data_IF_360298744650
#
_entry.id   IF_360298744650
#
_cell.length_a   1.000
_cell.length_b   1.000
_cell.length_c   1.000
_cell.angle_alpha   90.00
_cell.angle_beta   90.00
_cell.angle_gamma   90.00
#
_symmetry.space_group_name_H-M   'P 1'
#
loop_
_entity.id
_entity.type
_entity.pdbx_description
1 polymer ?
#
# COMPACT_ATOMS: atom_id res chain seq x y z
N UNK A 1 19.45 1.04 5.84
CA UNK A 1 18.52 -0.48 7.05
C UNK A 1 17.30 -1.08 6.82
N UNK A 2 16.70 -2.21 7.15
CA UNK A 2 15.59 -2.69 6.45
C UNK A 2 14.24 -1.79 6.85
N UNK A 3 13.43 -1.28 5.91
CA UNK A 3 12.28 -1.15 6.44
C UNK A 3 11.12 -2.19 5.99
N UNK A 4 10.25 -2.61 6.76
CA UNK A 4 9.26 -3.50 6.61
C UNK A 4 7.59 -3.06 6.64
N UNK A 5 6.96 -2.68 6.01
CA UNK A 5 5.87 -2.05 5.85
C UNK A 5 4.66 -2.96 5.13
N UNK A 6 3.24 -2.73 5.99
CA UNK A 6 2.02 -3.17 5.43
C UNK A 6 1.48 -2.07 5.28
N UNK A 7 0.69 -1.81 3.64
CA UNK A 7 -0.73 -0.77 3.50
C UNK A 7 -1.74 -1.59 2.91
N UNK A 8 -2.76 -0.57 3.63
CA UNK A 8 -4.12 -0.58 3.08
C UNK A 8 -4.37 0.57 2.55
N UNK A 9 -5.05 0.51 1.71
CA UNK A 9 -5.79 1.56 1.04
C UNK A 9 -7.16 1.88 1.50
N UNK A 10 -8.21 2.84 1.81
CA UNK A 10 -9.33 2.81 2.12
C UNK A 10 -10.14 3.89 1.42
N UNK A 11 -11.50 3.71 1.22
CA UNK A 11 -12.01 5.12 0.90
C UNK A 11 -11.95 6.06 1.09
N UNK A 12 -11.51 7.20 0.86
CA UNK A 12 -11.70 8.73 1.33
C UNK A 12 -12.44 9.59 1.85
N UNK A 13 -13.52 9.44 1.16
CA UNK A 13 -15.20 9.79 1.86
C UNK A 13 -15.49 9.25 3.56
N UNK A 14 -14.48 7.88 3.87
CA UNK A 14 -14.54 7.19 5.30
C UNK A 14 -13.62 7.86 6.08
N UNK A 15 -12.88 8.74 5.80
CA UNK A 15 -11.92 9.42 6.30
C UNK A 15 -12.15 9.69 7.99
N UNK A 16 -13.10 10.29 8.33
CA UNK A 16 -13.49 10.86 9.31
C UNK A 16 -13.98 9.81 10.38
N UNK A 17 -14.47 8.83 9.87
CA UNK A 17 -14.97 7.89 10.69
C UNK A 17 -13.84 6.33 10.70
N UNK A 18 -12.75 6.46 9.56
CA UNK A 18 -11.53 5.62 10.17
C UNK A 18 -10.72 6.46 10.66
N UNK A 19 -10.75 7.65 11.27
CA UNK A 19 -9.61 8.48 11.90
C UNK A 19 -10.30 7.96 13.40
N UNK A 20 -11.43 7.93 13.65
CA UNK A 20 -12.36 8.20 14.80
C UNK A 20 -12.06 6.27 14.95
N UNK A 21 -11.66 5.73 14.28
CA UNK A 21 -12.01 4.49 14.48
C UNK A 21 -10.42 3.93 15.05
N UNK A 22 -9.40 3.95 14.47
CA UNK A 22 -8.07 3.76 14.69
C UNK A 22 -8.05 4.51 16.29
N UNK A 23 -8.42 5.63 16.53
CA UNK A 23 -8.52 6.34 17.61
C UNK A 23 -9.30 5.64 18.87
N UNK A 24 -10.11 4.62 18.76
CA UNK A 24 -10.70 3.99 19.30
C UNK A 24 -10.33 2.88 19.64
N UNK A 25 -9.49 2.01 18.63
CA UNK A 25 -8.43 0.38 18.86
C UNK A 25 -7.11 1.16 19.31
N UNK A 26 -6.54 2.47 19.26
CA UNK A 26 -4.93 2.54 19.54
C UNK A 26 -4.92 4.12 20.19
N UNK A 27 -5.99 4.76 20.55
CA UNK A 27 -5.89 5.57 21.71
C UNK A 27 -5.74 7.07 20.38
N UNK A 28 -4.99 8.19 21.48
CA UNK A 28 -4.90 9.69 21.00
C UNK A 28 -3.69 9.46 19.71
N UNK A 29 -3.42 10.25 19.08
CA UNK A 29 -2.35 9.94 18.06
C UNK A 29 -1.19 10.30 18.73
N UNK A 30 -0.03 9.77 17.98
CA UNK A 30 1.41 10.37 19.10
C UNK A 30 1.94 11.86 18.27
N UNK A 31 1.51 12.17 16.93
CA UNK A 31 1.73 13.26 16.44
C UNK A 31 0.99 13.37 15.15
N UNK A 32 0.77 14.43 14.57
CA UNK A 32 0.10 14.83 13.50
C UNK A 32 0.65 15.96 12.76
N UNK A 33 1.15 15.71 11.22
CA UNK A 33 2.34 16.91 10.20
C UNK A 33 1.84 16.62 8.88
N UNK A 34 1.97 17.44 8.75
CA UNK A 34 2.12 17.76 7.04
C UNK A 34 3.41 17.42 6.34
N UNK A 35 3.45 16.55 5.62
CA UNK A 35 4.36 16.35 4.73
C UNK A 35 4.65 16.45 3.30
N UNK A 36 5.45 17.48 2.42
CA UNK A 36 5.66 17.62 1.72
C UNK A 36 6.95 17.07 0.77
N UNK A 37 6.84 16.33 -0.30
CA UNK A 37 8.24 15.35 -0.40
C UNK A 37 7.89 15.87 -2.50
N UNK A 38 9.30 15.70 -2.91
CA UNK A 38 9.77 16.21 -4.09
C UNK A 38 10.69 14.68 -4.65
N UNK A 39 10.25 13.90 -5.48
CA UNK A 39 10.64 13.30 -6.06
C UNK A 39 12.01 13.05 -7.46
N UNK A 40 12.61 13.27 -7.22
CA UNK A 40 13.86 12.75 -8.45
C UNK A 40 14.39 11.72 -8.92
N UNK A 41 14.65 11.91 -10.47
CA UNK A 41 15.00 10.74 -11.09
C UNK A 41 15.28 11.46 -12.47
N UNK A 42 16.34 11.03 -13.30
CA UNK A 42 16.75 11.21 -14.47
C UNK A 42 15.88 11.36 -15.70
N UNK A 43 16.28 11.94 -16.66
CA UNK A 43 15.03 12.67 -17.56
C UNK A 43 14.52 11.37 -18.10
N UNK A 44 15.30 9.87 -18.02
CA UNK A 44 14.98 8.63 -18.63
C UNK A 44 14.42 8.18 -17.69
N UNK A 45 13.90 8.21 -16.33
CA UNK A 45 13.74 7.50 -15.63
C UNK A 45 14.23 6.34 -15.14
N UNK A 46 15.60 6.27 -14.70
CA UNK A 46 16.70 5.12 -14.39
C UNK A 46 16.61 5.10 -13.05
N UNK A 47 16.13 5.63 -12.08
CA UNK A 47 15.49 5.05 -10.91
C UNK A 47 14.64 4.18 -10.62
N UNK A 48 13.75 4.75 -11.73
CA UNK A 48 12.05 4.35 -11.60
C UNK A 48 12.31 2.56 -12.09
N UNK A 49 13.05 2.77 -13.37
CA UNK A 49 13.27 1.31 -14.06
C UNK A 49 14.30 0.42 -12.81
N UNK A 50 15.05 0.88 -12.03
CA UNK A 50 16.11 0.55 -11.19
C UNK A 50 15.06 -0.01 -9.44
N UNK A 51 13.83 0.53 -9.68
CA UNK A 51 12.71 0.38 -8.80
C UNK A 51 13.43 0.86 -7.28
N UNK A 52 14.01 2.24 -7.88
CA UNK A 52 14.38 3.13 -6.89
C UNK A 52 13.78 4.42 -6.65
N UNK A 53 13.63 4.54 -5.46
CA UNK A 53 12.69 5.92 -5.26
C UNK A 53 14.30 6.85 -4.74
N UNK A 54 14.07 8.29 -4.83
CA UNK A 54 14.76 9.19 -4.02
C UNK A 54 13.49 10.26 -3.98
N UNK A 55 13.62 10.55 -2.91
CA UNK A 55 12.85 11.65 -2.59
C UNK A 55 13.55 12.87 -1.45
N UNK A 56 13.24 14.25 -1.59
CA UNK A 56 13.28 15.17 -0.63
C UNK A 56 11.99 15.81 -0.11
N UNK A 57 12.85 15.75 1.26
CA UNK A 57 11.15 15.91 2.34
C UNK A 57 11.15 17.46 2.89
N UNK A 58 10.26 18.42 3.24
CA UNK A 58 10.52 19.12 4.00
C UNK A 58 9.17 18.56 5.26
N UNK A 59 9.81 18.76 6.22
CA UNK A 59 9.65 18.47 7.53
C UNK A 59 9.77 20.07 8.28
N UNK A 60 8.90 21.24 7.40
CA UNK A 60 8.65 22.56 8.32
C UNK A 60 9.84 23.19 8.60
N UNK A 61 10.95 23.61 7.75
CA UNK A 61 11.84 24.04 7.71
C UNK A 61 12.99 23.47 8.10
N UNK A 62 13.53 21.49 8.32
CA UNK A 62 14.26 21.08 8.41
C UNK A 62 14.01 19.94 6.78
N UNK A 63 14.89 19.66 6.04
CA UNK A 63 14.94 18.87 5.29
C UNK A 63 15.59 16.99 5.37
N UNK A 64 15.03 16.30 4.69
CA UNK A 64 15.64 14.96 4.79
C UNK A 64 15.14 14.23 3.41
N UNK A 65 16.49 14.13 3.25
CA UNK A 65 16.79 12.96 1.70
C UNK A 65 16.68 11.37 2.43
N UNK A 66 15.56 10.86 1.27
CA UNK A 66 15.19 9.40 1.36
C UNK A 66 15.49 8.86 0.06
N UNK A 67 16.40 7.90 0.10
CA UNK A 67 16.38 6.72 -1.18
C UNK A 67 15.85 5.79 -0.44
N UNK A 68 15.05 4.63 -1.24
CA UNK A 68 14.70 3.64 -1.23
C UNK A 68 14.62 2.71 -2.02
N UNK A 69 15.30 1.55 -2.01
CA UNK A 69 15.39 0.74 -3.26
C UNK A 69 15.47 -0.83 -2.58
N UNK A 70 15.86 -1.87 -3.53
CA UNK A 70 16.42 -3.20 -3.14
C UNK A 70 15.31 -3.48 -2.77
N UNK A 71 15.10 -4.89 -2.22
CA UNK A 71 14.45 -5.91 -1.70
C UNK A 71 13.21 -6.21 -1.96
N UNK A 72 12.27 -6.48 -1.71
CA UNK A 72 11.26 -7.43 -2.24
C UNK A 72 9.35 -6.98 -1.55
N UNK A 73 8.68 -7.36 -2.49
CA UNK A 73 7.32 -6.76 -2.23
C UNK A 73 6.53 -7.95 -2.29
N UNK A 74 5.84 -8.46 -1.55
CA UNK A 74 4.61 -9.55 -1.59
C UNK A 74 2.85 -8.56 -1.51
N UNK A 75 1.68 -8.79 -1.99
CA UNK A 75 0.91 -8.37 -1.45
C UNK A 75 0.10 -6.94 -0.68
N UNK A 76 1.59 -6.00 -1.16
CA UNK A 76 1.55 -5.08 -0.43
C UNK A 76 2.34 -5.26 1.29
N UNK A 77 2.88 -6.22 1.60
CA UNK A 77 4.10 -5.88 2.32
C UNK A 77 5.60 -5.80 1.54
N UNK A 78 5.49 -4.72 1.85
CA UNK A 78 7.20 -3.93 1.59
C UNK A 78 8.44 -4.30 2.35
N UNK A 79 9.36 -4.64 1.75
CA UNK A 79 10.78 -5.34 2.97
C UNK A 79 11.56 -4.96 1.68
N UNK A 80 12.12 -3.28 1.61
CA UNK A 80 13.12 -2.60 0.98
C UNK A 80 14.52 -2.30 2.06
N UNK A 81 15.27 -1.84 1.19
CA UNK A 81 16.91 -0.95 2.23
C UNK A 81 16.57 0.58 1.86
N UNK A 82 16.10 1.11 2.83
CA UNK A 82 16.37 2.98 2.79
C UNK A 82 17.33 3.64 3.72
N UNK A 83 17.49 4.74 3.32
CA UNK A 83 18.73 5.24 3.71
C UNK A 83 17.84 6.67 3.78
N UNK A 84 18.06 7.68 5.08
CA UNK A 84 17.92 8.66 5.43
C UNK A 84 18.90 9.55 5.75
N UNK A 85 18.62 10.76 5.02
CA UNK A 85 19.99 12.08 5.63
C UNK A 85 19.28 12.95 6.16
N UNK A 86 19.50 13.73 7.01
CA UNK A 86 19.20 15.06 7.48
C UNK A 86 19.91 16.43 7.03
N UNK A 87 19.28 17.25 6.24
CA UNK A 87 20.07 17.83 5.27
C UNK A 87 19.37 20.00 6.28
N UNK A 88 20.91 20.43 5.70
CA UNK A 88 20.35 21.67 6.30
C UNK A 88 19.81 22.64 5.07
N UNK A 89 19.27 22.15 3.77
CA UNK A 89 18.48 23.37 2.88
C UNK A 89 17.58 22.23 1.97
N UNK A 90 17.09 23.04 1.14
CA UNK A 90 16.60 22.19 0.32
C UNK A 90 17.18 21.60 -0.76
N UNK A 91 18.22 21.27 -1.14
CA UNK A 91 19.03 20.47 -1.62
C UNK A 91 19.29 19.01 -1.68
N UNK A 92 19.22 18.11 -3.23
CA UNK A 92 19.81 16.59 -2.72
C UNK A 92 21.25 17.12 -2.59
N UNK A 93 21.42 15.90 -1.58
CA UNK A 93 23.35 15.64 -1.53
C UNK A 93 23.52 14.61 -2.40
N UNK A 94 24.09 14.83 -3.28
CA UNK A 94 24.19 13.30 -3.75
C UNK A 94 25.69 13.00 -3.85
N UNK A 95 26.41 13.40 -2.87
CA UNK A 95 27.31 12.55 -2.63
C UNK A 95 27.04 11.68 -1.27
N UNK A 96 25.73 11.86 -0.74
CA UNK A 96 25.41 10.69 0.22
C UNK A 96 25.07 9.55 -0.61
N UNK A 97 24.96 9.58 -2.12
CA UNK A 97 23.90 8.22 -2.75
C UNK A 97 25.68 7.44 -3.31
N UNK A 98 26.64 8.05 -3.30
CA UNK A 98 28.07 7.64 -3.72
C UNK A 98 28.08 6.30 -3.50
N UNK A 99 28.49 5.13 -3.76
CA UNK A 99 28.66 4.21 -3.23
C UNK A 99 27.76 3.16 -2.63
N UNK A 100 26.53 3.11 -3.26
CA UNK A 100 24.92 2.49 -2.60
C UNK A 100 24.43 1.63 -3.71
N UNK A 101 24.99 0.48 -3.55
CA UNK A 101 24.85 -0.67 -4.75
C UNK A 101 23.14 -0.39 -5.83
N UNK A 102 22.24 0.17 -5.01
CA UNK A 102 20.68 0.06 -5.88
C UNK A 102 20.57 1.28 -7.02
N UNK A 103 21.80 2.15 -7.15
CA UNK A 103 22.18 3.34 -7.64
C UNK A 103 23.64 3.45 -8.77
N UNK A 104 23.90 2.09 -8.47
CA UNK A 104 25.51 2.44 -8.74
C UNK A 104 25.64 2.30 -10.35
N UNK A 105 24.93 2.08 -11.09
CA UNK A 105 24.38 2.29 -12.63
C UNK A 105 23.76 3.18 -13.10
N UNK A 106 23.82 4.05 -12.35
CA UNK A 106 22.66 5.39 -12.46
C UNK A 106 23.73 6.52 -12.35
N UNK A 107 23.34 7.13 -13.48
CA UNK A 107 23.84 8.68 -13.41
C UNK A 107 23.21 9.58 -13.02
N UNK A 108 23.71 9.86 -11.80
CA UNK A 108 23.15 10.76 -10.29
C UNK A 108 23.19 12.60 -11.11
N UNK A 109 24.07 12.62 -12.33
CA UNK A 109 24.28 14.44 -12.39
C UNK A 109 22.85 15.03 -12.68
N UNK A 110 22.16 13.84 -13.83
CA UNK A 110 20.95 14.24 -14.52
C UNK A 110 19.95 14.54 -13.59
N UNK A 111 19.99 14.62 -12.19
CA UNK A 111 18.80 14.14 -11.29
C UNK A 111 17.59 15.89 -11.29
N UNK A 112 16.45 15.12 -11.80
CA UNK A 112 15.76 16.42 -12.06
C UNK A 112 14.59 15.83 -10.75
N UNK A 113 13.48 17.38 -10.84
CA UNK A 113 12.58 16.94 -10.15
C UNK A 113 11.17 16.48 -10.96
N UNK A 114 10.51 15.25 -10.36
CA UNK A 114 9.35 14.61 -11.57
C UNK A 114 8.24 14.69 -11.09
N UNK A 115 7.64 14.45 -9.65
CA UNK A 115 6.23 14.44 -9.29
C UNK A 115 6.43 15.03 -7.83
N UNK A 116 5.66 15.38 -7.14
CA UNK A 116 5.32 15.86 -5.71
C UNK A 116 4.48 14.90 -4.39
N UNK A 117 4.39 14.81 -3.37
CA UNK A 117 3.27 14.34 -3.01
C UNK A 117 3.14 15.11 -1.68
N UNK A 118 2.19 15.53 -1.32
CA UNK A 118 1.98 16.98 0.15
C UNK A 118 0.36 15.65 0.49
N UNK A 119 1.07 15.35 1.48
CA UNK A 119 -0.48 14.49 2.85
C UNK A 119 -0.24 15.09 4.24
N UNK A 120 -0.92 14.74 4.82
CA UNK A 120 -1.25 14.99 6.60
C UNK A 120 -0.73 13.53 6.58
N UNK A 121 0.28 13.11 7.56
CA UNK A 121 0.84 11.96 8.71
C UNK A 121 0.15 12.14 9.77
N UNK A 122 -1.53 11.24 10.57
CA UNK A 122 -1.43 11.06 11.87
C UNK A 122 -0.96 9.85 11.99
N UNK A 123 0.24 9.86 13.39
CA UNK A 123 0.96 8.94 13.63
C UNK A 123 0.63 8.70 15.07
N UNK A 124 0.40 6.80 15.06
CA UNK A 124 0.53 6.27 16.67
C UNK A 124 1.86 5.43 16.78
N UNK A 125 2.38 5.56 18.02
CA UNK A 125 3.73 4.62 18.42
C UNK A 125 2.70 3.41 19.09
N UNK A 126 3.15 2.01 18.66
CA UNK A 126 1.81 1.11 19.38
C UNK A 126 3.00 -0.15 19.67
N UNK A 127 2.75 -0.61 20.54
CA UNK A 127 3.45 -2.11 21.20
C UNK A 127 2.41 -3.06 21.05
N UNK A 128 2.86 -4.55 20.64
CA UNK A 128 2.02 -5.35 20.19
C UNK A 128 2.76 -6.03 20.05
N UNK A 129 2.48 -7.94 20.76
CA UNK A 129 3.32 -8.98 20.50
C UNK A 129 4.60 -8.93 20.91
N UNK A 130 4.97 -8.00 21.36
CA UNK A 130 6.62 -7.48 22.02
C UNK A 130 6.96 -7.04 20.73
N UNK A 131 6.30 -6.13 19.86
CA UNK A 131 7.16 -5.27 18.51
C UNK A 131 6.59 -4.08 18.82
N UNK A 132 7.50 -3.21 18.73
CA UNK A 132 7.43 -1.95 18.40
C UNK A 132 6.76 -1.71 16.83
N UNK A 133 5.56 -0.71 16.78
CA UNK A 133 5.42 -0.50 14.98
C UNK A 133 4.68 1.38 15.28
N UNK A 134 5.10 1.53 14.04
CA UNK A 134 4.54 2.95 14.00
C UNK A 134 3.50 2.45 12.40
N UNK A 135 2.30 3.31 12.91
CA UNK A 135 0.69 3.44 12.69
C UNK A 135 0.40 4.71 12.02
N UNK A 136 0.66 4.70 10.90
CA UNK A 136 0.11 5.79 10.41
C UNK A 136 -0.94 5.83 9.02
N UNK A 137 -2.14 7.21 9.38
CA UNK A 137 -2.85 7.56 8.56
C UNK A 137 -2.77 8.94 7.62
N UNK A 138 -2.31 8.28 6.49
CA UNK A 138 -2.30 8.97 5.51
C UNK A 138 -3.43 10.01 4.72
N UNK A 139 -3.49 11.45 4.42
CA UNK A 139 -4.27 11.83 3.29
C UNK A 139 -3.88 12.68 3.23
N UNK A 140 -3.88 12.66 1.53
CA UNK A 140 -3.50 14.15 0.77
C UNK A 140 -3.50 13.90 -0.87
N UNK A 141 -2.52 14.37 -1.65
CA UNK A 141 -2.52 13.97 -2.96
C UNK A 141 -0.88 13.64 -3.19
N UNK A 142 -1.08 13.07 -4.57
CA UNK A 142 0.10 12.92 -5.33
C UNK A 142 -0.10 13.41 -6.88
N UNK A 143 0.95 14.51 -7.34
CA UNK A 143 0.78 15.33 -8.19
C UNK A 143 1.64 15.17 -9.42
N UNK A 144 1.45 14.81 -10.47
CA UNK A 144 2.68 14.81 -11.61
C UNK A 144 1.97 15.55 -12.67
N UNK A 145 2.84 16.08 -13.85
CA UNK A 145 2.62 16.61 -15.26
C UNK A 145 1.17 16.28 -15.50
N UNK A 146 0.63 14.88 -15.65
CA UNK A 146 -0.48 14.22 -16.65
C UNK A 146 -1.90 14.17 -15.75
N UNK A 147 -1.78 14.44 -14.49
CA UNK A 147 -2.95 15.04 -13.37
C UNK A 147 -2.40 14.88 -11.77
N UNK A 148 -3.49 14.03 -10.78
CA UNK A 148 -3.64 14.38 -9.46
C UNK A 148 -4.07 13.06 -9.01
N UNK A 149 -3.70 12.59 -8.43
CA UNK A 149 -4.29 10.88 -7.35
C UNK A 149 -4.27 11.14 -6.17
N UNK A 150 -5.06 10.83 -5.33
CA UNK A 150 -5.75 11.00 -3.75
C UNK A 150 -4.81 9.95 -3.34
N UNK A 151 -4.25 10.17 -2.05
CA UNK A 151 -3.69 9.24 -1.00
C UNK A 151 -4.76 9.23 0.11
N UNK A 152 -4.93 7.72 0.50
CA UNK A 152 -5.49 7.57 1.44
C UNK A 152 -5.33 6.59 2.02
N UNK A 153 -4.24 6.11 2.89
CA UNK A 153 -3.64 5.04 3.07
C UNK A 153 -3.52 4.94 4.96
N UNK A 154 -3.80 3.62 5.04
CA UNK A 154 -3.08 2.80 6.75
C UNK A 154 -2.22 2.33 6.43
N UNK A 155 -0.49 2.66 6.79
CA UNK A 155 0.77 1.80 6.75
C UNK A 155 0.96 1.78 8.20
N UNK A 156 1.59 0.89 8.08
CA UNK A 156 1.72 -0.21 9.55
C UNK A 156 3.71 -1.04 9.48
N UNK A 157 4.21 -0.03 9.81
CA UNK A 157 5.71 -0.14 9.92
C UNK A 157 6.06 -0.33 10.83
N UNK A 158 6.65 -1.93 10.80
CA UNK A 158 7.76 -2.35 11.95
C UNK A 158 8.93 -1.50 12.17
N UNK A 159 9.00 -1.18 13.42
CA UNK A 159 10.58 -0.70 13.95
C UNK A 159 11.39 -1.47 14.40
N UNK A 160 10.71 -2.20 15.49
CA UNK A 160 11.45 -3.13 16.19
C UNK A 160 10.53 -4.36 16.43
N UNK A 161 11.26 -5.43 16.35
CA UNK A 161 10.48 -7.33 16.45
C UNK A 161 10.80 -7.83 15.66
N UNK A 162 9.15 -8.67 15.57
CA UNK A 162 9.17 -9.90 14.41
C UNK A 162 7.78 -9.65 13.27
N UNK A 163 8.41 -9.58 12.02
CA UNK A 163 7.98 -9.32 10.80
C UNK A 163 6.18 -10.12 11.09
N UNK A 164 6.30 -11.31 11.59
CA UNK A 164 5.08 -11.67 11.85
C UNK A 164 3.64 -11.38 12.41
N UNK A 165 4.33 -10.44 13.36
CA UNK A 165 3.23 -9.72 14.25
C UNK A 165 2.95 -8.39 13.44
N UNK A 166 3.19 -7.88 12.70
CA UNK A 166 2.87 -7.02 11.39
C UNK A 166 1.19 -7.18 11.16
N UNK A 167 1.18 -8.82 10.72
CA UNK A 167 -0.05 -9.40 10.41
C UNK A 167 -1.14 -9.61 11.70
N UNK A 168 -0.98 -9.14 12.75
CA UNK A 168 -1.77 -9.28 14.18
C UNK A 168 -2.39 -7.80 14.29
N UNK A 169 -1.72 -6.82 13.90
CA UNK A 169 -1.86 -5.53 14.04
C UNK A 169 -2.65 -5.25 12.77
N UNK A 170 -2.39 -5.33 11.77
CA UNK A 170 -3.38 -5.63 10.33
C UNK A 170 -4.84 -5.97 10.55
N UNK A 171 -4.59 -7.50 11.23
CA UNK A 171 -5.84 -7.90 11.32
C UNK A 171 -6.98 -6.85 12.35
N UNK A 172 -6.47 -6.21 13.68
CA UNK A 172 -7.19 -5.57 13.83
C UNK A 172 -7.61 -4.28 13.49
N UNK A 173 -7.06 -4.20 12.34
CA UNK A 173 -7.40 -2.70 11.46
C UNK A 173 -8.70 -3.20 10.26
N UNK A 174 -8.01 -4.70 9.84
CA UNK A 174 -9.17 -4.87 8.43
C UNK A 174 -10.68 -5.38 9.45
N UNK A 175 -10.61 -5.89 10.87
CA UNK A 175 -11.95 -6.54 11.20
C UNK A 175 -12.46 -5.00 11.59
N UNK A 176 -11.82 -4.15 11.45
CA UNK A 176 -13.02 -2.82 12.32
C UNK A 176 -13.17 -1.60 11.05
N UNK A 177 -12.29 -1.68 9.82
CA UNK A 177 -12.28 -0.47 9.19
C UNK A 177 -12.22 -1.31 7.64
N UNK A 178 -12.75 -0.57 6.62
CA UNK A 178 -13.34 -1.07 5.57
C UNK A 178 -11.91 -0.42 4.89
N UNK A 179 -11.40 -1.11 3.96
CA UNK A 179 -10.07 -0.98 3.49
C UNK A 179 -9.67 -2.33 2.86
N UNK A 180 -8.34 -2.19 2.23
CA UNK A 180 -7.64 -3.35 1.39
C UNK A 180 -6.20 -3.33 0.39
N UNK A 181 -5.53 -4.27 0.54
CA UNK A 181 -4.19 -4.09 1.03
C UNK A 181 -3.72 -3.38 -0.62
N UNK A 182 -2.86 -2.42 -0.31
CA UNK A 182 -2.52 -1.66 -1.65
C UNK A 182 -0.60 -2.24 -1.90
N UNK A 183 -0.75 -2.43 -2.78
CA UNK A 183 0.90 -2.67 -3.29
C UNK A 183 1.37 -1.96 -3.94
N UNK A 184 0.84 -0.51 -4.52
CA UNK A 184 1.35 0.52 -4.70
C UNK A 184 1.79 1.89 -4.07
N UNK A 185 3.53 1.53 -4.01
CA UNK A 185 4.10 2.66 -3.27
C UNK A 185 3.83 4.32 -4.01
N UNK A 186 3.53 5.31 -3.17
CA UNK A 186 3.29 6.47 -3.72
C UNK A 186 4.26 6.95 -4.46
N UNK A 187 5.15 6.37 -4.76
CA UNK A 187 6.40 6.85 -5.79
C UNK A 187 5.93 5.82 -7.06
N UNK A 188 5.29 4.70 -7.12
CA UNK A 188 5.04 3.91 -8.45
C UNK A 188 3.71 4.73 -8.58
N UNK A 189 2.75 5.10 -7.84
CA UNK A 189 1.34 5.89 -8.67
C UNK A 189 2.30 7.88 -8.99
N UNK A 190 2.94 8.21 -8.56
CA UNK A 190 3.75 9.42 -8.88
C UNK A 190 4.27 9.12 -10.32
N UNK A 191 5.30 8.23 -10.74
CA UNK A 191 5.32 7.43 -11.78
C UNK A 191 4.07 7.66 -13.26
N UNK A 192 3.77 6.95 -12.47
CA UNK A 192 1.95 7.19 -13.59
C UNK A 192 1.50 8.24 -13.93
N UNK A 193 2.14 9.47 -12.99
CA UNK A 193 1.22 10.74 -13.13
C UNK A 193 2.46 11.16 -14.05
N UNK A 194 3.74 11.04 -14.57
CA UNK A 194 4.34 11.73 -15.31
C UNK A 194 4.84 11.20 -16.65
N UNK A 195 4.10 10.33 -16.97
CA UNK A 195 4.24 9.20 -18.43
C UNK A 195 5.75 8.40 -18.46
N UNK A 196 5.86 8.14 -17.29
CA UNK A 196 6.49 7.36 -17.56
C UNK A 196 6.38 6.10 -17.84
N UNK A 197 7.54 5.13 -18.38
CA UNK A 197 7.02 3.67 -18.95
C UNK A 197 6.63 2.75 -17.34
N UNK A 198 5.63 2.04 -17.58
CA UNK A 198 5.20 1.05 -16.42
C UNK A 198 6.52 -0.15 -16.25
N UNK A 199 6.91 -0.09 -15.40
CA UNK A 199 7.89 -1.40 -14.98
C UNK A 199 7.04 -2.42 -15.22
N UNK A 200 7.74 -2.60 -16.26
CA UNK A 200 7.32 -4.26 -16.70
C UNK A 200 7.31 -5.52 -15.32
N UNK A 201 6.67 -6.05 -15.21
CA UNK A 201 6.71 -7.16 -14.32
C UNK A 201 7.38 -8.23 -15.26
N UNK A 202 8.81 -8.39 -14.63
CA UNK A 202 9.91 -9.55 -15.10
C UNK A 202 8.37 -10.73 -15.45
N UNK A 203 8.24 -10.82 -16.46
CA UNK A 203 7.60 -12.04 -17.11
C UNK A 203 8.57 -13.37 -16.58
N UNK A 204 8.22 -13.38 -15.83
CA UNK A 204 9.15 -14.63 -14.81
C UNK A 204 7.72 -15.72 -15.17
N UNK A 205 7.81 -16.83 -16.35
CA UNK A 205 6.72 -17.87 -16.90
C UNK A 205 7.13 -18.43 -15.45
N UNK A 206 7.09 -18.07 -13.96
CA UNK A 206 6.41 -19.11 -12.97
C UNK A 206 4.67 -18.81 -12.97
N UNK A 207 4.08 -19.50 -13.68
CA UNK A 207 3.01 -20.05 -13.10
C UNK A 207 2.74 -20.70 -11.85
N UNK A 208 3.24 -20.11 -10.51
CA UNK A 208 3.19 -20.16 -9.27
C UNK A 208 1.79 -19.94 -8.74
N UNK A 209 0.90 -20.71 -7.94
CA UNK A 209 0.24 -20.32 -7.13
C UNK A 209 0.10 -19.02 -6.41
N UNK A 210 1.59 -18.27 -5.59
CA UNK A 210 1.68 -17.13 -5.06
C UNK A 210 1.62 -16.22 -6.12
N UNK A 211 2.21 -16.07 -7.59
CA UNK A 211 1.96 -15.33 -8.66
C UNK A 211 0.84 -15.10 -9.08
N UNK A 212 -0.11 -15.69 -9.14
CA UNK A 212 -1.35 -15.88 -9.64
C UNK A 212 -2.43 -15.25 -8.22
N UNK A 213 -1.85 -15.56 -6.49
CA UNK A 213 -2.72 -15.05 -5.68
C UNK A 213 -2.19 -13.45 -5.79
N UNK A 214 -0.64 -12.43 -6.20
CA UNK A 214 -0.14 -11.75 -5.87
C UNK A 214 -0.49 -10.96 -6.62
N UNK A 215 -1.31 -11.48 -8.26
CA UNK A 215 -1.94 -11.12 -8.95
C UNK A 215 -3.20 -10.47 -9.07
N UNK A 216 -3.91 -11.16 -8.52
CA UNK A 216 -5.54 -10.87 -8.07
C UNK A 216 -5.37 -9.83 -7.11
N UNK A 217 -4.87 -9.75 -5.88
CA UNK A 217 -5.00 -8.45 -5.06
C UNK A 217 -4.71 -7.69 -5.41
N UNK A 218 -3.73 -7.28 -6.15
CA UNK A 218 -3.58 -6.14 -7.25
C UNK A 218 -4.29 -5.71 -8.37
N UNK A 219 -5.54 -6.46 -8.55
CA UNK A 219 -6.58 -6.88 -9.60
C UNK A 219 -7.93 -5.61 -8.70
N UNK A 220 -8.10 -6.96 -7.77
CA UNK A 220 -8.35 -6.36 -6.48
C UNK A 220 -8.58 -4.84 -6.29
N UNK A 221 -7.63 -4.91 -5.91
CA UNK A 221 -6.73 -3.66 -5.19
C UNK A 221 -7.35 -2.52 -5.99
N UNK A 222 -7.21 -2.49 -7.68
CA UNK A 222 -7.27 -1.48 -8.72
C UNK A 222 -8.49 -1.12 -8.76
N UNK A 223 -9.60 -2.50 -8.65
CA UNK A 223 -10.94 -2.40 -8.52
C UNK A 223 -11.51 -1.41 -7.33
N UNK A 224 -11.15 -1.62 -6.04
CA UNK A 224 -11.57 -1.09 -5.20
C UNK A 224 -11.04 0.33 -5.34
N UNK A 225 -9.97 0.50 -5.57
CA UNK A 225 -9.38 2.53 -6.23
C UNK A 225 -10.74 2.65 -6.90
N UNK A 226 -11.18 2.15 -7.95
CA UNK A 226 -11.73 3.10 -8.95
C UNK A 226 -13.52 2.86 -8.61
N UNK A 227 -13.89 1.87 -8.33
CA UNK A 227 -14.89 2.10 -7.07
C UNK A 227 -15.28 3.60 -5.88
N UNK A 228 -13.67 3.69 -5.17
CA UNK A 228 -13.55 4.43 -4.16
C UNK A 228 -13.90 6.00 -4.46
N UNK A 229 -13.16 6.06 -6.43
CA UNK A 229 -12.99 7.41 -6.68
C UNK A 229 -14.37 7.71 -7.24
N UNK A 230 -15.77 6.58 -7.12
CA UNK A 230 -17.07 6.81 -7.71
C UNK A 230 -16.70 6.64 -9.29
N UNK A 231 -15.97 5.44 -9.72
CA UNK A 231 -16.12 5.74 -11.39
C UNK A 231 -16.39 3.96 -10.96
N UNK A 232 -17.23 3.61 -12.29
CA UNK A 232 -17.18 1.87 -12.20
C UNK A 232 -18.76 1.53 -11.52
N UNK A 233 -19.36 0.38 -11.81
CA UNK A 233 -20.18 0.04 -11.03
C UNK A 233 -20.15 -1.65 -11.30
N UNK A 234 -18.88 -2.46 -11.84
CA UNK A 234 -18.32 -3.74 -12.23
C UNK A 234 -18.48 -4.88 -11.38
N UNK A 235 -19.81 -4.90 -10.26
CA UNK A 235 -19.95 -6.05 -9.33
C UNK A 235 -19.14 -6.89 -9.97
N UNK A 236 -19.41 -7.65 -10.60
CA UNK A 236 -19.18 -8.93 -11.40
C UNK A 236 -17.42 -9.25 -11.28
N UNK A 237 -16.76 -8.00 -11.78
CA UNK A 237 -15.06 -7.84 -11.41
C UNK A 237 -14.38 -8.03 -10.14
N UNK A 238 -15.67 -7.58 -8.92
CA UNK A 238 -14.99 -8.23 -7.67
C UNK A 238 -15.61 -9.54 -7.21
N UNK A 239 -16.41 -10.07 -8.02
CA UNK A 239 -17.14 -11.30 -7.46
C UNK A 239 -16.15 -12.27 -8.63
N UNK A 240 -15.41 -12.21 -9.65
CA UNK A 240 -14.59 -13.03 -10.38
C UNK A 240 -13.34 -12.68 -9.55
N UNK A 241 -12.70 -11.96 -9.19
CA UNK A 241 -11.42 -11.86 -8.42
C UNK A 241 -11.72 -12.40 -7.07
N UNK A 242 -12.49 -12.92 -6.27
CA UNK A 242 -13.07 -13.21 -5.17
C UNK A 242 -13.06 -14.75 -5.32
N UNK A 243 -13.36 -15.29 -6.46
CA UNK A 243 -13.63 -16.36 -7.00
C UNK A 243 -12.47 -17.10 -6.96
N UNK A 244 -11.73 -16.23 -8.16
CA UNK A 244 -9.90 -16.66 -8.12
C UNK A 244 -9.31 -17.36 -7.15
N UNK A 245 -9.25 -16.28 -6.01
CA UNK A 245 -8.75 -16.07 -4.66
C UNK A 245 -9.41 -17.27 -3.71
N UNK A 246 -10.50 -17.31 -3.88
CA UNK A 246 -10.91 -18.68 -2.79
C UNK A 246 -10.87 -19.69 -4.01
N UNK A 247 -10.73 -20.19 -5.41
CA UNK A 247 -10.10 -21.10 -5.70
C UNK A 247 -8.75 -21.62 -5.58
N UNK A 248 -8.28 -20.85 -5.52
CA UNK A 248 -6.39 -21.05 -4.73
C UNK A 248 -6.14 -21.27 -3.45
N UNK A 249 -7.13 -20.38 -2.58
CA UNK A 249 -7.12 -20.28 -1.39
C UNK A 249 -7.42 -22.16 -0.85
N UNK A 250 -8.82 -22.53 -1.38
CA UNK A 250 -8.75 -24.06 -1.13
C UNK A 250 -8.24 -25.16 -2.33
N UNK A 251 -7.30 -24.95 -3.32
CA UNK A 251 -6.39 -25.97 -3.89
C UNK A 251 -5.41 -26.27 -2.91
N UNK A 252 -5.13 -25.70 -2.01
CA UNK A 252 -3.71 -25.55 -0.84
C UNK A 252 -4.36 -26.96 0.24
N UNK A 253 -5.45 -27.59 0.06
CA UNK A 253 -5.22 -28.42 1.04
C UNK A 253 -5.33 -28.67 2.74
N UNK A 254 -5.44 -27.14 3.58
CA UNK A 254 -4.74 -27.27 4.73
C UNK A 254 -6.76 -27.11 5.62
N UNK A 255 -6.67 -28.14 6.57
CA UNK A 255 -7.64 -28.30 7.30
C UNK A 255 -8.17 -27.24 8.35
N UNK A 256 -7.76 -26.21 8.45
CA UNK A 256 -8.52 -25.21 9.22
C UNK A 256 -8.66 -23.84 8.53
N UNK A 257 -8.78 -23.67 7.06
CA UNK A 257 -9.15 -22.25 6.29
C UNK A 257 -9.87 -21.25 6.40
N UNK A 258 -9.63 -20.90 7.48
CA UNK A 258 -10.05 -19.14 8.04
C UNK A 258 -10.08 -18.50 6.56
N UNK A 259 -9.30 -18.23 6.43
CA UNK A 259 -9.51 -18.13 4.48
C UNK A 259 -10.86 -18.07 3.74
N UNK A 260 -10.68 -19.24 3.31
CA UNK A 260 -12.15 -20.15 2.83
C UNK A 260 -13.13 -19.63 3.46
N UNK A 261 -13.35 -19.72 4.72
CA UNK A 261 -14.37 -18.82 5.68
C UNK A 261 -14.95 -17.85 5.37
N UNK A 262 -13.54 -16.85 5.55
CA UNK A 262 -13.50 -15.14 5.60
C UNK A 262 -14.32 -15.32 3.81
N UNK A 263 -14.11 -15.68 2.77
CA UNK A 263 -14.53 -15.69 0.96
C UNK A 263 -15.79 -16.60 1.62
N UNK A 264 -16.06 -17.20 1.87
CA UNK A 264 -17.31 -18.20 1.76
C UNK A 264 -18.13 -17.16 2.38
N UNK A 265 -18.01 -16.79 3.23
CA UNK A 265 -19.22 -15.66 4.42
C UNK A 265 -19.28 -14.27 3.39
N UNK A 266 -18.23 -13.70 2.76
CA UNK A 266 -18.28 -12.84 1.87
C UNK A 266 -19.02 -12.99 0.73
N UNK A 267 -19.39 -14.31 -0.42
CA UNK A 267 -19.48 -14.89 -0.99
C UNK A 267 -21.44 -14.70 -0.87
N UNK A 268 -21.57 -15.35 0.23
CA UNK A 268 -22.83 -15.43 0.86
C UNK A 268 -23.24 -13.86 1.17
N UNK A 269 -22.60 -13.02 1.90
CA UNK A 269 -23.11 -11.84 1.58
C UNK A 269 -23.21 -10.95 0.91
N UNK A 270 -22.26 -11.23 -0.18
CA UNK A 270 -22.95 -10.61 -1.54
C UNK A 270 -24.17 -10.98 -2.52
N UNK A 271 -24.43 -12.67 -2.17
CA UNK A 271 -25.55 -13.22 -2.65
C UNK A 271 -26.69 -12.45 -1.93
N UNK A 272 -26.78 -12.13 -0.60
CA UNK A 272 -27.92 -11.83 0.21
C UNK A 272 -28.04 -10.18 -0.34
N UNK A 273 -27.02 -9.27 -0.75
CA UNK A 273 -26.63 -7.73 -1.15
C UNK A 273 -27.64 -8.16 -2.81
N UNK A 274 -27.15 -8.90 -3.33
CA UNK A 274 -27.83 -9.38 -4.42
C UNK A 274 -29.60 -9.79 -4.26
N UNK A 275 -30.07 -10.38 -3.56
CA UNK A 275 -31.06 -11.00 -3.50
C UNK A 275 -32.40 -9.69 -3.17
N UNK A 276 -31.56 -8.70 -2.33
CA UNK A 276 -32.54 -7.76 -1.58
C UNK A 276 -32.25 -6.61 -2.14
N UNK A 277 -32.76 -7.01 -4.02
CA UNK A 277 -32.90 -6.06 -5.23
C UNK A 277 -31.63 -4.41 -4.83
N UNK A 278 -30.88 -4.47 -4.74
CA UNK A 278 -29.93 -3.75 -4.35
C UNK A 278 -30.41 -2.54 -4.09
N UNK A 279 -31.21 -2.47 -2.28
CA UNK A 279 -31.63 -1.13 -1.73
C UNK A 279 -30.44 -0.43 -2.23
N UNK A 280 -29.48 -0.96 -1.58
CA UNK A 280 -28.06 0.21 -1.25
C UNK A 280 -27.14 -0.25 -3.07
N UNK A 281 -26.57 0.70 -3.30
CA UNK A 281 -25.97 0.51 -4.60
C UNK A 281 -24.37 -0.26 -4.42
N UNK A 282 -23.76 -1.53 -4.93
CA UNK A 282 -23.00 -2.33 -4.75
C UNK A 282 -21.33 -1.46 -4.28
N UNK A 283 -21.46 0.11 -4.86
CA UNK A 283 -20.29 0.51 -4.63
C UNK A 283 -20.30 1.28 -3.06
N UNK A 284 -21.81 1.37 -2.59
CA UNK A 284 -22.04 1.68 -1.26
C UNK A 284 -22.02 0.36 0.09
N UNK A 285 -22.14 -0.76 -0.36
CA UNK A 285 -22.10 -2.13 -0.22
C UNK A 285 -20.79 -2.19 0.00
N UNK A 286 -19.77 -2.26 -1.22
CA UNK A 286 -18.60 -2.52 -0.90
C UNK A 286 -17.26 -1.60 -0.29
N UNK A 287 -17.79 -0.40 -0.34
CA UNK A 287 -16.82 0.75 0.61
C UNK A 287 -17.29 0.06 1.87
N UNK A 288 -18.44 -0.27 2.53
CA UNK A 288 -18.82 -0.01 4.04
C UNK A 288 -18.20 -1.73 4.15
N UNK A 289 -17.69 -2.92 3.32
CA UNK A 289 -16.73 -4.02 3.69
C UNK A 289 -15.76 -3.80 4.11
N UNK A 290 -15.64 -4.61 5.25
CA UNK A 290 -14.21 -5.12 5.86
C UNK A 290 -14.11 -6.05 4.93
N UNK A 291 -14.60 -7.21 4.17
CA UNK A 291 -13.68 -8.17 3.76
C UNK A 291 -12.41 -8.31 2.72
N UNK A 292 -12.72 -7.09 1.83
CA UNK A 292 -11.35 -7.03 0.87
C UNK A 292 -10.14 -6.83 1.82
N UNK A 293 -9.97 -6.11 2.78
CA UNK A 293 -8.99 -5.84 4.08
C UNK A 293 -8.65 -7.40 4.38
N UNK A 294 -9.57 -8.47 4.71
CA UNK A 294 -9.55 -9.94 5.60
C UNK A 294 -8.82 -10.27 4.72
N UNK A 295 -9.47 -10.66 3.20
CA UNK A 295 -9.28 -11.54 2.09
C UNK A 295 -7.91 -10.99 1.45
N UNK A 296 -7.16 -10.02 1.50
CA UNK A 296 -6.32 -9.66 1.33
C UNK A 296 -4.49 -9.95 2.10
N UNK A 297 -5.10 -10.08 3.66
CA UNK A 297 -4.65 -10.61 4.84
C UNK A 297 -4.25 -12.31 4.72
N UNK A 298 -5.12 -13.14 4.40
CA UNK A 298 -5.32 -14.37 4.11
C UNK A 298 -4.19 -14.89 2.88
N UNK A 299 -4.28 -14.27 1.87
CA UNK A 299 -3.60 -13.88 0.51
C UNK A 299 -2.12 -13.56 1.23
N UNK A 300 -2.10 -12.98 1.48
CA UNK A 300 -0.66 -12.48 2.26
C UNK A 300 0.07 -13.73 3.22
N UNK A 301 -0.85 -13.97 4.13
CA UNK A 301 -0.48 -15.10 5.33
C UNK A 301 -0.36 -16.44 4.40
N UNK A 302 -1.01 -16.91 3.41
CA UNK A 302 -0.26 -18.17 2.04
C UNK A 302 0.50 -17.81 1.79
N UNK A 303 1.03 -16.45 1.21
CA UNK A 303 2.09 -16.01 0.49
C UNK A 303 3.59 -16.03 1.31
N UNK A 304 3.56 -15.98 2.63
CA UNK A 304 4.31 -15.60 3.56
C UNK A 304 4.35 -17.43 3.98
N UNK A 305 3.83 -18.26 3.73
CA UNK A 305 3.77 -19.46 4.32
C UNK A 305 4.29 -20.88 3.39
N UNK A 306 4.18 -20.33 2.38
CA UNK A 306 5.14 -21.20 0.97
C UNK A 306 6.23 -20.71 0.35
#
# INVERSE_FOLDING_TARGET
MKEVELKFSFPRKRLVKTNSDLMAIWGSPSSNTILQNVYYDTPDFAMQRSRVALRLRNLGGAWEQTLKGGGRDAAGLHVRDEWNWQLSDNKLDVSKLSGIDVVKNIDLGDLGPVFKTNFERIKWMIEASGSVFELALDVGEIRGATGVRPISEIEIELKEGDVSAVLAVAERIAKQIPCWLSKESKAARGYSLVGAPPIGRECQYEHSESAQLDELIGDLACYMEVIAEGEGNDWYKYVECMAGINSLLTLSGSDRNVGEQIVKAEVESLFQWFSRKQEVGFSEYILNSTAPGLIGLEVLRKMLAG
#
